data_IF_578990033055
#
_entry.id   IF_578990033055
#
_cell.length_a   1.000
_cell.length_b   1.000
_cell.length_c   1.000
_cell.angle_alpha   90.00
_cell.angle_beta   90.00
_cell.angle_gamma   90.00
#
_symmetry.space_group_name_H-M   'P 1'
#
loop_
_entity.id
_entity.type
_entity.pdbx_description
1 polymer ?
#
# COMPACT_ATOMS: atom_id res chain seq x y z
N UNK A 1 40.77 -33.61 -14.87
CA UNK A 1 39.74 -33.07 -14.86
C UNK A 1 39.13 -32.83 -13.68
N UNK A 2 38.47 -31.34 -13.58
CA UNK A 2 37.94 -30.59 -12.59
C UNK A 2 36.49 -30.08 -13.44
N UNK A 3 35.39 -30.14 -12.22
CA UNK A 3 34.45 -29.31 -13.18
C UNK A 3 34.37 -28.26 -11.96
N UNK A 4 34.13 -26.93 -13.35
CA UNK A 4 34.45 -25.24 -13.16
C UNK A 4 32.87 -25.38 -13.44
N UNK A 5 31.97 -24.38 -12.98
CA UNK A 5 31.70 -23.24 -11.83
C UNK A 5 29.99 -23.27 -11.66
N UNK A 6 29.80 -22.47 -10.61
CA UNK A 6 29.59 -21.32 -9.84
C UNK A 6 27.75 -21.31 -10.51
N UNK A 7 27.25 -21.35 -9.45
CA UNK A 7 26.51 -20.50 -8.48
C UNK A 7 26.00 -19.35 -9.68
N UNK A 8 25.14 -19.37 -9.62
CA UNK A 8 24.65 -17.90 -10.44
C UNK A 8 23.33 -17.67 -10.89
N UNK A 9 22.51 -18.15 -10.24
CA UNK A 9 20.92 -17.97 -11.03
C UNK A 9 20.04 -18.06 -9.79
N UNK A 10 20.57 -18.35 -8.64
CA UNK A 10 19.49 -18.14 -7.71
C UNK A 10 19.54 -16.80 -6.57
N UNK A 11 20.19 -15.66 -7.02
CA UNK A 11 20.33 -14.68 -6.50
C UNK A 11 19.80 -13.46 -7.34
N UNK A 12 18.81 -13.02 -6.85
CA UNK A 12 18.67 -11.67 -7.08
C UNK A 12 18.10 -11.19 -8.66
N UNK A 13 16.76 -11.49 -8.78
CA UNK A 13 15.66 -10.38 -9.18
C UNK A 13 15.45 -9.47 -8.11
N UNK A 14 16.34 -8.78 -8.03
CA UNK A 14 16.34 -7.59 -7.26
C UNK A 14 16.08 -6.48 -8.21
N UNK A 15 15.02 -7.20 -9.16
CA UNK A 15 14.63 -6.34 -10.21
C UNK A 15 14.64 -4.73 -9.70
N UNK A 16 15.32 -3.96 -10.23
CA UNK A 16 15.11 -2.32 -10.07
C UNK A 16 13.69 -1.89 -10.31
N UNK A 17 12.46 -1.97 -9.59
CA UNK A 17 11.35 -1.66 -10.01
C UNK A 17 11.55 -0.19 -10.85
N UNK A 18 10.78 -0.01 -11.63
CA UNK A 18 10.63 1.08 -11.87
C UNK A 18 10.32 2.71 -11.59
N UNK A 19 10.33 3.36 -12.26
CA UNK A 19 10.23 5.03 -11.22
C UNK A 19 8.92 5.23 -10.91
N UNK A 20 7.54 4.31 -11.72
CA UNK A 20 6.35 4.50 -10.93
C UNK A 20 6.41 3.60 -9.98
N UNK A 21 6.63 2.43 -10.01
CA UNK A 21 6.66 1.58 -8.63
C UNK A 21 7.28 2.29 -7.07
N UNK A 22 8.52 2.69 -7.65
CA UNK A 22 8.77 3.39 -6.36
C UNK A 22 8.10 4.43 -6.02
N UNK A 23 7.47 5.31 -6.62
CA UNK A 23 6.55 6.25 -6.35
C UNK A 23 4.78 5.13 -5.82
N UNK A 24 4.55 4.28 -6.41
CA UNK A 24 3.98 3.18 -5.54
C UNK A 24 4.38 2.72 -3.85
N UNK A 25 5.44 3.06 -3.73
CA UNK A 25 5.94 2.29 -2.74
C UNK A 25 6.26 3.20 -1.85
N UNK A 26 6.47 4.58 -1.80
CA UNK A 26 6.35 5.89 -1.07
C UNK A 26 4.84 5.93 -0.87
N UNK A 27 3.96 5.61 -1.32
CA UNK A 27 2.06 5.95 -0.81
C UNK A 27 2.00 4.92 0.06
N UNK A 28 2.78 3.62 -0.05
CA UNK A 28 2.69 2.69 0.73
C UNK A 28 3.37 2.78 2.16
N UNK A 29 4.45 3.48 1.85
CA UNK A 29 5.11 3.37 3.22
C UNK A 29 4.61 4.86 3.74
N UNK A 30 3.87 5.84 3.34
CA UNK A 30 3.32 7.21 3.71
C UNK A 30 1.93 6.73 4.88
N UNK A 31 1.16 5.60 3.63
CA UNK A 31 -0.03 4.85 4.47
C UNK A 31 0.33 4.09 6.01
N UNK A 32 1.06 3.12 5.73
CA UNK A 32 2.26 2.88 7.02
C UNK A 32 2.07 3.72 8.14
N UNK A 33 2.68 5.04 7.71
CA UNK A 33 3.23 5.74 8.97
C UNK A 33 1.70 6.72 9.47
N UNK A 34 1.06 6.73 8.39
CA UNK A 34 -0.16 7.30 8.96
C UNK A 34 -1.15 6.31 9.90
N UNK A 35 -1.50 5.02 9.58
CA UNK A 35 -1.80 4.14 10.73
C UNK A 35 -0.98 3.88 11.76
N UNK A 36 0.05 4.03 11.41
CA UNK A 36 1.07 3.83 13.34
C UNK A 36 0.80 4.83 14.01
N UNK A 37 0.56 6.24 13.40
CA UNK A 37 0.38 7.43 13.93
C UNK A 37 -1.04 7.35 14.26
N UNK A 38 -2.24 7.09 13.34
CA UNK A 38 -3.48 6.71 14.40
C UNK A 38 -3.50 5.48 15.31
N UNK A 39 -2.97 4.58 15.37
CA UNK A 39 -2.06 3.34 16.72
C UNK A 39 -2.39 4.14 17.76
N UNK A 40 -1.15 5.42 17.40
CA UNK A 40 -1.31 6.01 18.70
C UNK A 40 -1.98 7.55 19.31
N UNK A 41 -3.25 7.64 18.53
CA UNK A 41 -4.19 8.60 18.71
C UNK A 41 -3.92 9.67 17.96
N UNK A 42 -2.59 9.74 17.53
CA UNK A 42 -1.52 11.08 17.09
C UNK A 42 -2.64 12.11 16.18
N UNK A 43 -3.65 12.32 15.52
CA UNK A 43 -4.48 12.38 14.79
C UNK A 43 -3.91 14.08 14.08
N UNK A 44 -3.45 14.63 14.89
CA UNK A 44 -2.27 15.95 14.00
C UNK A 44 -1.60 15.03 13.08
N UNK A 45 -0.52 14.39 13.57
CA UNK A 45 -0.03 14.09 12.74
C UNK A 45 -0.74 12.72 11.31
N UNK A 46 -2.17 12.29 11.79
CA UNK A 46 -2.26 11.62 10.66
C UNK A 46 -2.57 12.57 9.90
N UNK A 47 -3.30 14.01 10.15
CA UNK A 47 -3.71 14.79 9.27
C UNK A 47 -2.64 15.65 8.37
N UNK A 48 -1.68 15.59 8.88
CA UNK A 48 -0.15 15.85 8.61
C UNK A 48 0.28 15.22 7.13
N UNK A 49 0.81 13.63 7.61
CA UNK A 49 0.98 12.74 6.56
C UNK A 49 -0.04 12.35 5.59
N UNK A 50 -1.59 12.84 5.71
CA UNK A 50 -2.24 12.49 4.59
C UNK A 50 -2.44 14.34 3.96
N UNK A 51 -1.91 15.05 3.97
CA UNK A 51 -1.17 16.25 3.22
C UNK A 51 -0.91 16.09 2.17
N UNK A 52 0.65 15.36 3.00
CA UNK A 52 1.45 15.05 2.29
C UNK A 52 1.43 13.52 1.26
N UNK A 53 0.34 12.44 1.13
CA UNK A 53 -0.03 11.56 0.39
C UNK A 53 -0.90 11.89 -0.64
N UNK A 54 -1.65 13.25 -0.59
CA UNK A 54 -2.73 14.18 -1.36
C UNK A 54 -1.41 14.16 -2.32
N UNK A 55 -0.28 15.18 -2.15
CA UNK A 55 0.87 15.56 -3.26
C UNK A 55 1.42 14.16 -3.99
N UNK A 56 1.88 13.32 -3.23
CA UNK A 56 2.43 11.98 -3.90
C UNK A 56 1.36 11.37 -4.79
N UNK A 57 0.28 11.35 -4.28
CA UNK A 57 -0.94 10.74 -5.10
C UNK A 57 -1.21 11.46 -6.42
N UNK A 58 -1.11 12.93 -6.33
CA UNK A 58 -1.03 13.78 -7.60
C UNK A 58 0.02 13.52 -8.36
N UNK A 59 1.17 13.85 -8.37
CA UNK A 59 2.88 13.25 -8.81
C UNK A 59 2.54 11.75 -9.85
N UNK A 60 1.79 10.88 -8.81
CA UNK A 60 1.66 9.23 -9.41
C UNK A 60 0.71 9.35 -10.52
N UNK A 61 -0.50 10.20 -10.04
CA UNK A 61 -1.34 9.91 -10.87
C UNK A 61 -0.71 10.55 -12.41
N UNK A 62 -0.14 11.62 -12.53
CA UNK A 62 0.34 12.01 -14.10
C UNK A 62 1.75 11.42 -14.19
N UNK A 63 2.78 10.59 -13.30
CA UNK A 63 3.63 9.81 -14.09
C UNK A 63 2.69 8.18 -14.39
N UNK A 64 1.66 7.83 -14.01
CA UNK A 64 1.16 7.11 -14.27
C UNK A 64 0.67 6.90 -15.94
N UNK A 65 0.26 8.26 -16.11
CA UNK A 65 -0.44 8.51 -18.02
C UNK A 65 0.64 8.58 -19.01
N UNK A 66 1.82 8.67 -18.64
CA UNK A 66 3.33 8.44 -18.91
C UNK A 66 3.71 7.48 -18.94
N UNK A 67 3.72 6.49 -18.41
CA UNK A 67 4.82 5.43 -18.16
C UNK A 67 3.82 4.16 -18.24
N UNK A 68 3.65 3.25 -19.43
CA UNK A 68 2.92 1.89 -18.82
C UNK A 68 4.18 1.25 -18.57
N UNK A 69 3.39 0.31 -17.38
CA UNK A 69 4.03 -0.52 -16.82
C UNK A 69 3.88 -1.91 -17.10
N UNK A 70 4.97 -2.94 -16.91
CA UNK A 70 5.10 -4.41 -17.33
C UNK A 70 4.19 -5.23 -16.93
N UNK A 71 4.02 -6.02 -17.17
CA UNK A 71 3.04 -7.60 -16.42
C UNK A 71 3.76 -7.28 -15.13
N UNK A 72 4.86 -7.28 -14.88
CA UNK A 72 5.31 -7.80 -13.26
C UNK A 72 5.38 -6.38 -12.61
N UNK A 73 5.67 -5.22 -13.33
CA UNK A 73 5.16 -4.03 -12.26
C UNK A 73 3.69 -4.12 -12.29
N UNK A 74 2.92 -4.36 -13.03
CA UNK A 74 1.87 -4.35 -12.85
C UNK A 74 0.98 -4.99 -11.70
N UNK A 75 1.38 -6.13 -11.23
CA UNK A 75 1.32 -7.31 -10.53
C UNK A 75 1.75 -6.87 -9.23
N UNK A 76 2.81 -5.72 -9.17
CA UNK A 76 3.57 -5.21 -7.86
C UNK A 76 2.97 -3.99 -7.62
N UNK A 77 2.57 -3.08 -8.45
CA UNK A 77 1.18 -2.09 -7.94
C UNK A 77 0.12 -2.91 -7.56
N UNK A 78 -0.36 -3.68 -7.49
CA UNK A 78 -1.74 -4.49 -7.64
C UNK A 78 -1.42 -4.50 -6.11
N UNK A 79 -0.33 -5.32 -5.37
CA UNK A 79 -0.38 -5.52 -4.18
C UNK A 79 -0.11 -4.40 -3.21
N UNK A 80 1.15 -3.34 -3.58
CA UNK A 80 1.05 -1.98 -2.96
C UNK A 80 -0.68 -1.41 -2.76
N UNK A 81 -1.29 -1.13 -3.72
CA UNK A 81 -2.55 -0.87 -3.55
C UNK A 81 -3.10 -1.58 -2.49
N UNK A 82 -3.49 -2.92 -2.47
CA UNK A 82 -3.73 -3.84 -1.61
C UNK A 82 -3.43 -3.35 0.48
N UNK A 83 -2.12 -3.03 0.24
CA UNK A 83 -1.62 -2.75 1.21
C UNK A 83 -1.98 -1.25 1.50
N UNK A 84 -2.02 -0.20 0.98
CA UNK A 84 -2.65 1.05 1.46
C UNK A 84 -4.23 1.06 1.58
N UNK A 85 -4.94 0.41 0.67
CA UNK A 85 -6.35 0.03 0.99
C UNK A 85 -6.74 -0.58 2.78
N UNK A 86 -5.70 -1.78 2.70
CA UNK A 86 -5.41 -2.45 4.85
C UNK A 86 -5.21 -1.41 5.01
N UNK A 87 -4.57 -0.83 5.23
CA UNK A 87 -3.61 0.29 6.08
C UNK A 87 -4.95 1.78 6.16
N UNK A 88 -5.38 2.26 5.28
CA UNK A 88 -7.23 2.94 5.03
C UNK A 88 -8.04 1.91 5.62
N UNK A 89 -8.25 0.91 5.71
CA UNK A 89 -9.37 0.56 6.25
C UNK A 89 -9.22 0.57 7.73
N UNK A 90 -8.14 -0.19 8.39
CA UNK A 90 -7.63 0.01 9.92
C UNK A 90 -7.62 1.61 10.30
N UNK A 91 -7.18 2.56 9.66
CA UNK A 91 -7.27 4.46 10.01
C UNK A 91 -9.02 4.26 10.28
N UNK A 92 -10.02 4.19 9.21
CA UNK A 92 -11.31 4.54 9.13
C UNK A 92 -11.83 3.83 10.37
N UNK A 93 -11.70 2.54 10.63
CA UNK A 93 -11.95 1.85 12.01
C UNK A 93 -11.89 2.42 13.17
N UNK A 94 -10.65 2.83 13.06
CA UNK A 94 -10.11 3.88 14.42
C UNK A 94 -10.49 4.89 14.65
N UNK A 95 -10.78 5.99 13.57
CA UNK A 95 -11.46 7.17 13.24
C UNK A 95 -12.70 7.43 13.89
N UNK A 96 -13.38 6.48 13.13
CA UNK A 96 -14.68 5.99 13.76
C UNK A 96 -15.88 5.34 14.26
N UNK A 97 -15.22 4.83 15.33
CA UNK A 97 -15.99 3.38 15.95
C UNK A 97 -16.81 3.41 16.13
N UNK A 98 -18.09 4.74 15.86
CA UNK A 98 -19.67 4.48 15.72
C UNK A 98 -20.24 3.84 14.55
N UNK A 99 -19.12 3.30 13.54
CA UNK A 99 -19.52 2.58 12.03
C UNK A 99 -19.39 1.27 12.56
N UNK A 100 -18.46 1.12 13.99
CA UNK A 100 -18.87 -0.68 14.04
C UNK A 100 -20.33 -0.73 14.72
N UNK A 101 -20.33 0.26 15.50
CA UNK A 101 -21.76 -0.16 16.36
C UNK A 101 -22.99 0.34 15.51
N UNK A 102 -22.88 1.22 14.45
CA UNK A 102 -23.80 1.18 13.25
C UNK A 102 -24.27 -0.12 12.54
N UNK A 103 -22.94 -1.29 11.89
CA UNK A 103 -22.86 -2.34 11.01
C UNK A 103 -23.90 -2.85 12.53
N UNK A 104 -23.24 -3.02 13.43
CA UNK A 104 -24.53 -3.82 14.65
C UNK A 104 -25.40 -4.03 14.60
N UNK A 105 -25.92 -2.30 14.85
CA UNK A 105 -27.80 -2.10 14.64
C UNK A 105 -28.32 -2.20 13.47
N UNK A 106 -27.37 -1.92 12.60
CA UNK A 106 -28.08 -2.18 10.91
C UNK A 106 -28.11 -3.82 10.29
N UNK A 107 -27.15 -4.17 10.89
CA UNK A 107 -27.26 -6.15 10.36
C UNK A 107 -26.22 -6.46 9.66
N UNK A 108 -25.70 -5.30 8.94
CA UNK A 108 -24.44 -5.37 7.33
C UNK A 108 -23.57 -6.49 7.90
N UNK A 109 -23.86 -7.68 8.02
CA UNK A 109 -22.52 -8.59 8.12
C UNK A 109 -21.74 -8.32 6.48
N UNK A 110 -20.24 -7.87 6.55
CA UNK A 110 -19.63 -8.18 5.53
C UNK A 110 -19.40 -9.50 5.23
N UNK A 111 -19.90 -10.42 3.99
CA UNK A 111 -19.38 -11.49 3.93
C UNK A 111 -18.18 -11.45 3.75
N UNK A 112 -17.41 -12.24 4.58
CA UNK A 112 -15.88 -12.72 4.66
C UNK A 112 -16.17 -13.93 3.18
N UNK A 113 -15.08 -14.39 2.93
CA UNK A 113 -15.14 -14.94 1.66
C UNK A 113 -15.79 -16.39 2.61
N UNK A 114 -15.90 -17.46 2.36
CA UNK A 114 -16.42 -18.76 2.70
C UNK A 114 -15.31 -19.46 2.24
N UNK A 115 -14.73 -20.34 3.15
CA UNK A 115 -13.72 -20.95 3.20
C UNK A 115 -14.02 -22.20 1.66
#
# INVERSE_FOLDING_TARGET
MAPDDGSGWAGRAEQRSGPLIERYREVAQLSRHMLAAARREDWEEVVRLEARCRILIGHLKEAALAEPLSPVDQQRRIELLRDILHDDAQIRLRAEPWVLELERLIGIKRAGPSD
#
